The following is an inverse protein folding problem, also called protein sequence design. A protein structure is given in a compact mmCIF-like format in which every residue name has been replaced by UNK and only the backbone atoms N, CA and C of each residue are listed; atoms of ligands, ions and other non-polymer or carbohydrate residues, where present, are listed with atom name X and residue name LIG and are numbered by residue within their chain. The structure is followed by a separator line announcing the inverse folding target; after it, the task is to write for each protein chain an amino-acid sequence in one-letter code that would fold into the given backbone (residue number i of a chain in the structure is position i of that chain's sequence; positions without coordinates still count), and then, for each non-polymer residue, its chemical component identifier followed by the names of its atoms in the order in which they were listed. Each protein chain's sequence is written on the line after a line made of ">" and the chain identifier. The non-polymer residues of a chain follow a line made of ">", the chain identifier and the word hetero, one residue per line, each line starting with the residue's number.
data_IF_060028878842
#
_entry.id   IF_060028878842
#
_cell.length_a   1.000
_cell.length_b   1.000
_cell.length_c   1.000
_cell.angle_alpha   90.00
_cell.angle_beta   90.00
_cell.angle_gamma   90.00
#
_symmetry.space_group_name_H-M   'P 1'
#
loop_
_entity.id
_entity.type
_entity.pdbx_description
1 polymer ?
#
# COMPACT_ATOMS: atom_id res chain seq x y z
N UNK A 1 0.67 14.57 50.02
CA UNK A 1 1.37 13.69 49.63
C UNK A 1 0.71 12.78 48.29
N UNK A 2 -0.29 12.98 48.08
CA UNK A 2 -0.99 11.84 46.97
C UNK A 2 -1.10 12.48 45.82
N UNK A 3 -0.83 13.76 45.41
CA UNK A 3 -1.05 14.75 44.47
C UNK A 3 0.09 14.70 43.81
N UNK A 4 1.43 14.58 44.05
CA UNK A 4 2.78 14.29 43.18
C UNK A 4 3.15 12.94 42.59
N UNK A 5 2.34 11.61 43.29
CA UNK A 5 2.59 10.69 42.35
C UNK A 5 1.63 11.03 41.24
N UNK A 6 0.02 11.32 41.82
CA UNK A 6 -1.05 11.32 40.48
C UNK A 6 0.06 11.93 39.07
N UNK A 7 0.91 13.34 39.66
CA UNK A 7 1.38 14.11 38.38
C UNK A 7 2.50 13.70 37.85
N UNK A 8 3.67 12.65 38.66
CA UNK A 8 4.58 12.12 37.74
C UNK A 8 4.05 10.85 37.03
N UNK A 9 3.10 9.93 37.41
CA UNK A 9 2.30 8.91 36.38
C UNK A 9 1.84 9.35 35.42
N UNK A 10 1.51 10.66 35.53
CA UNK A 10 0.53 11.06 34.05
C UNK A 10 1.80 11.87 32.66
N UNK A 11 2.94 12.26 33.70
CA UNK A 11 4.11 12.68 32.77
C UNK A 11 4.78 11.40 32.10
N UNK A 12 4.98 10.43 32.99
CA UNK A 12 5.56 8.68 32.62
C UNK A 12 4.43 8.52 31.27
N UNK A 13 2.87 8.49 31.48
CA UNK A 13 2.17 7.98 30.83
C UNK A 13 2.00 8.74 29.68
N UNK A 14 2.23 10.26 29.26
CA UNK A 14 2.34 11.40 28.14
C UNK A 14 3.72 11.28 27.30
N UNK A 15 4.56 10.48 27.77
CA UNK A 15 6.33 9.92 27.52
C UNK A 15 5.86 8.94 26.77
N UNK A 16 5.23 7.89 27.26
CA UNK A 16 4.79 6.44 26.96
C UNK A 16 3.78 6.51 25.86
N UNK A 17 3.01 7.46 25.35
CA UNK A 17 2.10 7.72 24.63
C UNK A 17 2.72 8.75 23.81
N UNK A 18 3.26 9.09 23.97
CA UNK A 18 3.99 9.82 22.51
C UNK A 18 4.88 9.40 21.73
N UNK A 19 5.93 8.16 22.44
CA UNK A 19 6.57 7.42 21.60
C UNK A 19 5.55 6.73 20.89
N UNK A 20 4.80 5.54 21.58
CA UNK A 20 3.93 5.06 20.79
C UNK A 20 3.38 5.59 19.29
N UNK A 21 2.79 6.78 19.74
CA UNK A 21 2.25 7.63 18.61
C UNK A 21 3.29 7.84 17.81
N UNK A 22 4.24 8.61 17.52
CA UNK A 22 5.55 8.45 17.14
C UNK A 22 5.51 7.14 16.34
N UNK A 23 5.65 6.16 16.90
CA UNK A 23 5.82 4.61 15.89
C UNK A 23 4.31 4.65 15.20
N UNK A 24 3.62 4.46 15.53
CA UNK A 24 2.52 4.31 14.70
C UNK A 24 2.28 5.40 13.79
N UNK A 25 2.75 6.60 13.69
CA UNK A 25 2.89 7.39 12.61
C UNK A 25 4.45 7.06 11.46
N UNK A 26 5.18 6.49 11.55
CA UNK A 26 6.06 5.87 10.93
C UNK A 26 5.91 4.96 10.45
N UNK A 27 4.82 4.01 11.01
CA UNK A 27 4.43 2.79 10.16
C UNK A 27 3.31 3.25 9.34
N UNK A 28 2.12 3.91 9.72
CA UNK A 28 1.08 4.74 8.49
C UNK A 28 1.94 5.35 7.47
N UNK A 29 3.22 6.13 7.43
CA UNK A 29 3.92 6.99 6.71
C UNK A 29 4.91 5.89 5.98
N UNK A 30 5.34 4.59 6.30
CA UNK A 30 5.85 3.71 5.86
C UNK A 30 5.07 2.86 4.81
N UNK A 31 3.15 2.27 5.26
CA UNK A 31 2.49 1.80 4.75
C UNK A 31 2.53 2.77 3.72
N UNK A 32 1.88 3.78 3.73
CA UNK A 32 1.30 4.91 2.35
C UNK A 32 2.26 5.28 1.34
N UNK A 33 3.57 5.15 1.63
CA UNK A 33 5.03 5.30 0.61
C UNK A 33 5.19 3.82 -0.11
N UNK A 34 4.33 2.62 0.87
CA UNK A 34 4.52 1.73 0.21
C UNK A 34 3.23 1.46 -1.13
N UNK A 35 1.87 1.44 -0.21
CA UNK A 35 0.93 1.61 -1.35
C UNK A 35 0.97 2.60 -2.66
N UNK A 36 1.72 3.81 -2.23
CA UNK A 36 1.84 4.57 -3.82
C UNK A 36 3.03 4.15 -4.74
N UNK A 37 3.86 2.95 -4.12
CA UNK A 37 4.72 2.65 -5.15
C UNK A 37 4.19 1.54 -5.52
N UNK A 38 3.63 0.74 -5.05
CA UNK A 38 2.46 -0.44 -5.42
C UNK A 38 1.64 0.11 -6.34
N UNK A 39 1.07 1.22 -6.23
CA UNK A 39 -0.13 1.50 -7.36
C UNK A 39 0.72 2.62 -8.68
N UNK A 40 1.30 2.65 -8.30
CA UNK A 40 2.47 3.23 -9.71
C UNK A 40 3.26 2.33 -10.50
N UNK A 41 3.18 1.23 -9.93
CA UNK A 41 3.97 -0.56 -10.78
C UNK A 41 2.54 -0.76 -11.33
N UNK A 42 1.18 -1.13 -10.42
CA UNK A 42 0.09 -0.98 -11.51
C UNK A 42 -0.12 -0.44 -12.52
N UNK A 43 -0.48 0.90 -12.06
CA UNK A 43 -0.38 2.06 -13.12
C UNK A 43 0.04 1.49 -14.53
N UNK A 44 1.52 1.23 -14.38
CA UNK A 44 2.51 0.74 -15.95
C UNK A 44 1.71 -0.59 -16.16
N UNK A 45 1.63 -0.90 -15.34
CA UNK A 45 1.23 -2.36 -15.64
C UNK A 45 -0.01 -2.58 -16.68
N UNK A 46 -1.45 -1.78 -16.08
CA UNK A 46 -2.13 -1.81 -16.57
C UNK A 46 -2.42 -0.66 -17.81
N UNK A 47 -2.23 0.55 -18.07
CA UNK A 47 -1.15 1.15 -18.83
C UNK A 47 -1.24 -0.04 -20.37
N UNK A 48 -0.11 -0.42 -20.27
CA UNK A 48 0.48 -1.63 -20.83
C UNK A 48 -0.51 -2.74 -21.48
N UNK A 49 -1.25 -2.82 -20.73
CA UNK A 49 -2.58 -3.71 -20.99
C UNK A 49 -3.54 -3.06 -21.58
N UNK A 50 -3.77 -1.79 -22.08
CA UNK A 50 -5.02 -1.06 -22.27
C UNK A 50 -4.60 -1.04 -23.74
N UNK A 51 -3.55 -0.53 -24.10
CA UNK A 51 -2.56 -0.21 -24.93
C UNK A 51 -2.46 -1.69 -25.82
N UNK A 52 -2.31 -3.12 -25.22
CA UNK A 52 -2.19 -4.24 -25.86
C UNK A 52 -3.61 -4.60 -26.13
N UNK A 53 -4.47 -4.30 -25.48
CA UNK A 53 -6.18 -4.80 -26.18
C UNK A 53 -6.25 -3.94 -27.27
N UNK A 54 -6.19 -2.58 -27.37
CA UNK A 54 -6.46 -1.89 -28.43
C UNK A 54 -5.84 -2.26 -29.65
N UNK A 55 -4.29 -2.63 -29.75
CA UNK A 55 -3.44 -3.07 -30.43
C UNK A 55 -4.46 -4.72 -31.07
N UNK A 56 -4.36 -5.35 -30.38
CA UNK A 56 -5.39 -6.38 -30.85
C UNK A 56 -6.70 -6.51 -31.09
N UNK A 57 -7.21 -5.33 -30.86
CA UNK A 57 -8.55 -5.01 -31.82
C UNK A 57 -7.69 -4.15 -33.05
N UNK A 58 -6.67 -3.65 -32.97
CA UNK A 58 -6.79 -3.05 -34.55
C UNK A 58 -5.96 -3.93 -35.27
N UNK A 59 -5.50 -5.15 -35.20
CA UNK A 59 -4.81 -6.44 -35.79
C UNK A 59 -6.27 -7.25 -36.30
N UNK A 60 -6.96 -7.37 -35.24
CA UNK A 60 -8.20 -8.14 -35.73
C UNK A 60 -9.59 -7.72 -36.52
N UNK A 61 -9.01 -6.29 -36.63
CA UNK A 61 -9.99 -5.24 -37.65
C UNK A 61 -9.53 -5.10 -39.13
N UNK A 62 -7.92 -4.88 -38.77
CA UNK A 62 -6.64 -5.26 -40.36
C UNK A 62 -7.53 -6.43 -41.01
N UNK A 63 -7.35 -7.87 -40.41
CA UNK A 63 -7.09 -8.96 -40.70
C UNK A 63 -8.64 -8.91 -41.11
N UNK A 64 -9.78 -8.78 -40.73
CA UNK A 64 -11.15 -8.85 -41.04
C UNK A 64 -11.24 -8.70 -42.49
N UNK A 65 -10.60 -7.15 -42.43
CA UNK A 65 -10.70 -6.31 -43.68
C UNK A 65 -10.31 -6.80 -44.90
N UNK A 66 -9.33 -7.56 -44.62
CA UNK A 66 -8.32 -8.44 -45.64
C UNK A 66 -9.18 -9.41 -46.43
N UNK A 67 -9.83 -10.33 -45.25
CA UNK A 67 -10.25 -11.43 -45.30
C UNK A 67 -11.81 -11.33 -46.31
N UNK A 68 -12.51 -10.36 -45.68
CA UNK A 68 -13.93 -10.15 -46.20
C UNK A 68 -14.26 -8.76 -47.53
N UNK A 69 -12.54 -8.88 -48.05
CA UNK A 69 -12.65 -7.88 -49.13
C UNK A 69 -13.00 -6.53 -48.90
N UNK A 70 -12.74 -5.88 -47.75
CA UNK A 70 -13.10 -4.50 -47.37
C UNK A 70 -14.63 -4.48 -47.23
N UNK A 71 -15.08 -5.67 -46.60
CA UNK A 71 -16.81 -5.14 -45.62
C UNK A 71 -16.30 -4.57 -44.86
N UNK A 72 -16.59 -3.54 -44.30
CA UNK A 72 -16.51 -2.79 -43.28
C UNK A 72 -17.60 -2.75 -42.34
N UNK A 73 -19.24 -2.98 -42.25
CA UNK A 73 -20.12 -3.45 -42.05
C UNK A 73 -19.84 -4.70 -41.32
N UNK A 74 -19.63 -5.99 -41.79
CA UNK A 74 -19.65 -6.64 -41.23
C UNK A 74 -18.10 -6.93 -40.29
N UNK A 75 -17.20 -6.55 -40.74
CA UNK A 75 -15.72 -6.68 -40.00
C UNK A 75 -16.25 -5.86 -38.45
N UNK A 76 -17.00 -4.71 -38.64
CA UNK A 76 -17.11 -4.28 -37.23
C UNK A 76 -17.68 -4.71 -36.88
N UNK A 77 -19.36 -5.71 -37.02
CA UNK A 77 -20.14 -6.57 -35.76
C UNK A 77 -18.91 -7.47 -35.54
N UNK A 78 -18.33 -7.88 -36.07
CA UNK A 78 -17.27 -9.27 -36.07
C UNK A 78 -16.20 -8.39 -34.85
N UNK A 79 -15.99 -7.74 -34.62
CA UNK A 79 -14.48 -6.79 -33.74
C UNK A 79 -15.48 -6.17 -32.52
N UNK A 80 -16.74 -5.50 -32.46
CA UNK A 80 -17.70 -5.52 -31.44
C UNK A 80 -18.13 -6.88 -30.77
N UNK A 81 -18.16 -8.17 -31.07
CA UNK A 81 -18.07 -9.61 -30.98
C UNK A 81 -17.14 -10.13 -30.48
N UNK A 82 -15.69 -9.57 -31.12
CA UNK A 82 -14.88 -10.37 -30.56
C UNK A 82 -14.46 -9.62 -29.51
N UNK A 83 -14.27 -8.15 -29.58
CA UNK A 83 -14.71 -7.35 -28.29
C UNK A 83 -15.35 -7.96 -27.00
N UNK A 84 -16.41 -8.36 -26.96
CA UNK A 84 -17.10 -8.71 -26.42
C UNK A 84 -17.15 -10.19 -25.58
N UNK A 85 -16.40 -10.69 -25.82
CA UNK A 85 -15.57 -12.09 -25.54
C UNK A 85 -14.52 -11.89 -24.98
N UNK A 86 -13.55 -11.07 -25.45
CA UNK A 86 -12.67 -11.01 -24.65
C UNK A 86 -12.63 -10.49 -23.59
N UNK A 87 -12.66 -11.00 -22.67
CA UNK A 87 -12.30 -11.36 -20.83
C UNK A 87 -10.68 -10.88 -20.58
N UNK A 88 -10.92 -9.61 -20.08
CA UNK A 88 -9.29 -9.75 -19.60
C UNK A 88 -8.57 -8.89 -18.07
N UNK A 89 -8.13 -9.99 -17.41
CA UNK A 89 -7.82 -9.74 -16.30
C UNK A 89 -7.94 -9.74 -15.24
N UNK A 90 -7.52 -9.81 -13.68
CA UNK A 90 -8.19 -9.80 -12.78
C UNK A 90 -9.17 -8.29 -11.97
N UNK A 91 -8.79 -7.35 -12.67
CA UNK A 91 -9.79 -6.35 -12.48
C UNK A 91 -10.64 -5.37 -13.23
N UNK A 92 -10.68 -6.37 -14.47
CA UNK A 92 -11.54 -6.43 -15.13
C UNK A 92 -10.83 -5.30 -16.44
N UNK A 93 -11.82 -4.73 -17.69
CA UNK A 93 -12.10 -3.21 -18.39
C UNK A 93 -12.94 -3.13 -18.97
N UNK A 94 -13.28 -2.13 -19.20
CA UNK A 94 -14.61 -1.58 -20.26
C UNK A 94 -13.83 -1.26 -21.52
N UNK A 95 -14.75 -1.63 -22.91
CA UNK A 95 -14.14 -1.17 -23.94
C UNK A 95 -15.84 -0.52 -24.93
N UNK A 96 -15.61 0.33 -24.84
CA UNK A 96 -16.24 1.10 -25.84
C UNK A 96 -15.68 1.30 -27.70
N UNK A 97 -16.82 1.03 -28.40
CA UNK A 97 -16.65 1.49 -29.97
C UNK A 97 -17.67 2.08 -30.57
N UNK A 98 -17.52 3.10 -30.93
CA UNK A 98 -18.37 4.64 -31.36
C UNK A 98 -19.35 4.42 -30.12
N UNK A 99 -18.57 5.00 -29.14
CA UNK A 99 -19.54 5.15 -27.77
C UNK A 99 -20.59 4.10 -27.45
N UNK A 100 -20.85 2.91 -28.43
CA UNK A 100 -21.14 1.66 -27.88
C UNK A 100 -20.52 0.91 -26.59
N UNK A 101 -21.26 0.62 -25.49
CA UNK A 101 -20.44 -0.19 -24.58
C UNK A 101 -20.39 -1.67 -25.04
N UNK A 102 -19.42 -1.83 -25.28
CA UNK A 102 -19.68 -3.56 -25.81
C UNK A 102 -19.25 -4.29 -24.74
N UNK A 103 -18.46 -4.06 -23.91
CA UNK A 103 -18.29 -4.75 -22.36
C UNK A 103 -18.29 -3.93 -21.39
N UNK A 104 -17.81 -4.46 -20.05
CA UNK A 104 -17.53 -3.97 -18.73
C UNK A 104 -17.65 -4.99 -17.91
N UNK A 105 -16.52 -5.41 -17.90
CA UNK A 105 -16.19 -6.46 -16.77
C UNK A 105 -15.34 -5.67 -15.22
N UNK A 106 -15.33 -4.66 -15.08
CA UNK A 106 -14.66 -3.90 -14.10
C UNK A 106 -15.46 -4.44 -12.74
N UNK A 107 -14.04 -4.78 -12.08
CA UNK A 107 -15.04 -5.49 -10.60
C UNK A 107 -14.95 -4.11 -10.06
N UNK A 108 -14.24 -3.37 -9.87
CA UNK A 108 -14.11 -2.00 -8.94
C UNK A 108 -15.18 -0.84 -9.68
N UNK A 109 -15.90 -0.76 -9.80
CA UNK A 109 -16.77 0.94 -11.09
C UNK A 109 -16.17 1.81 -9.90
N UNK A 110 -16.53 1.76 -8.70
CA UNK A 110 -16.88 2.79 -7.71
C UNK A 110 -15.45 3.35 -7.17
N UNK A 111 -15.03 4.80 -6.57
CA UNK A 111 -14.00 5.08 -5.54
C UNK A 111 -12.82 4.94 -6.41
N UNK A 112 -12.41 4.74 -7.76
CA UNK A 112 -11.28 3.98 -8.05
C UNK A 112 -10.96 5.01 -9.01
N UNK A 113 -9.76 5.80 -9.77
CA UNK A 113 -9.49 5.99 -10.84
C UNK A 113 -9.59 5.41 -11.73
N UNK A 114 -10.30 5.91 -13.13
CA UNK A 114 -10.44 5.72 -14.10
C UNK A 114 -9.32 6.07 -14.99
N UNK A 115 -8.83 5.03 -15.69
CA UNK A 115 -7.62 5.05 -16.73
C UNK A 115 -8.35 4.71 -18.27
N UNK A 116 -8.49 5.74 -18.86
CA UNK A 116 -9.18 5.62 -20.30
C UNK A 116 -7.87 5.94 -21.35
N UNK A 117 -8.06 4.79 -22.63
CA UNK A 117 -7.08 5.15 -23.54
C UNK A 117 -8.21 5.21 -24.85
N UNK A 118 -8.22 6.52 -25.71
CA UNK A 118 -9.41 6.39 -26.58
C UNK A 118 -8.43 6.37 -27.75
N UNK A 119 -8.76 5.38 -29.37
CA UNK A 119 -7.60 5.44 -30.15
C UNK A 119 -9.10 4.96 -31.61
N UNK A 120 -8.11 5.01 -33.09
CA UNK A 120 -9.42 4.60 -33.93
C UNK A 120 -8.54 3.33 -34.90
N UNK A 121 -10.03 2.36 -34.80
CA UNK A 121 -9.43 1.27 -35.47
C UNK A 121 -9.34 1.44 -37.03
N UNK A 122 -8.34 2.03 -37.54
CA UNK A 122 -8.38 2.64 -38.72
C UNK A 122 -8.58 2.18 -39.89
N UNK A 123 -8.50 0.04 -39.76
CA UNK A 123 -9.05 -0.80 -41.05
C UNK A 123 -10.85 -0.52 -40.75
N UNK A 124 -11.18 0.29 -40.25
CA UNK A 124 -12.85 0.12 -39.96
C UNK A 124 -13.05 1.42 -39.56
N UNK A 125 -12.76 2.20 -39.82
CA UNK A 125 -12.69 3.55 -39.48
C UNK A 125 -13.55 3.83 -37.95
N UNK A 126 -13.58 3.31 -36.95
CA UNK A 126 -14.19 3.00 -35.72
C UNK A 126 -13.37 3.97 -34.48
N UNK A 127 -13.99 4.62 -33.88
CA UNK A 127 -13.55 4.90 -32.56
C UNK A 127 -13.32 3.53 -31.44
N UNK A 128 -12.04 3.39 -30.85
CA UNK A 128 -12.12 2.72 -29.56
C UNK A 128 -12.09 3.26 -28.61
N UNK A 129 -12.53 3.15 -26.93
CA UNK A 129 -12.33 3.67 -25.80
C UNK A 129 -11.85 2.17 -24.95
N UNK A 130 -10.70 2.09 -24.07
CA UNK A 130 -10.61 0.95 -23.50
C UNK A 130 -10.29 1.83 -21.95
N UNK A 131 -11.18 1.29 -21.32
CA UNK A 131 -11.02 2.25 -19.68
C UNK A 131 -10.82 0.99 -18.88
N UNK A 132 -10.42 0.93 -17.64
CA UNK A 132 -9.63 0.58 -16.30
C UNK A 132 -9.83 1.42 -14.95
N UNK A 133 -10.31 0.87 -13.89
CA UNK A 133 -10.24 0.94 -12.90
C UNK A 133 -9.81 0.72 -11.92
N UNK A 134 -8.80 0.03 -12.27
CA UNK A 134 -7.66 -0.93 -11.03
C UNK A 134 -6.95 -0.34 -9.75
N UNK A 135 -7.29 1.60 -10.37
CA UNK A 135 -6.25 2.29 -8.92
C UNK A 135 -7.21 2.62 -7.99
N UNK A 136 -7.15 2.32 -6.35
CA UNK A 136 -8.02 3.05 -5.52
C UNK A 136 -7.57 4.58 -5.25
N UNK A 137 -7.92 5.18 -4.31
CA UNK A 137 -7.28 6.15 -3.69
C UNK A 137 -6.64 6.27 -2.92
N UNK A 138 -5.15 7.00 -2.82
CA UNK A 138 -4.42 6.51 -1.89
C UNK A 138 -4.60 6.45 -0.15
N UNK A 139 -5.31 7.51 0.11
CA UNK A 139 -5.95 7.69 1.44
C UNK A 139 -6.93 6.45 1.90
N UNK A 140 -8.15 6.31 0.93
CA UNK A 140 -9.05 4.83 1.27
C UNK A 140 -8.26 3.62 1.11
N UNK A 141 -6.90 3.53 0.40
CA UNK A 141 -5.92 1.93 0.66
C UNK A 141 -5.31 2.44 1.88
N UNK A 142 -4.63 3.60 2.34
CA UNK A 142 -4.39 3.60 3.70
C UNK A 142 -4.76 3.34 4.44
N UNK A 143 -6.29 3.97 4.64
CA UNK A 143 -7.29 3.65 5.76
C UNK A 143 -7.25 2.62 5.76
N UNK A 144 -7.59 1.23 4.49
CA UNK A 144 -8.23 0.19 4.70
C UNK A 144 -6.90 -0.63 4.91
N UNK A 145 -6.02 -0.46 4.81
CA UNK A 145 -4.89 -1.35 5.45
C UNK A 145 -4.52 -0.94 6.72
N UNK A 146 -5.09 0.46 7.43
CA UNK A 146 -4.57 0.40 8.56
C UNK A 146 -5.78 0.04 9.73
N UNK A 147 -7.07 0.33 9.61
CA UNK A 147 -8.09 -0.50 9.48
C UNK A 147 -8.57 -2.20 9.43
N UNK A 148 -7.60 -2.27 8.84
CA UNK A 148 -7.59 -3.64 8.21
C UNK A 148 -8.95 -4.37 7.65
N UNK A 149 -9.25 -3.44 6.82
CA UNK A 149 -10.78 -3.42 5.96
C UNK A 149 -11.78 -3.53 6.90
N UNK A 150 -11.88 -3.45 8.32
CA UNK A 150 -13.48 -3.61 8.44
C UNK A 150 -14.40 -3.31 8.28
N UNK A 151 -14.28 -2.06 7.40
CA UNK A 151 -15.97 -1.73 7.19
C UNK A 151 -16.35 -2.60 5.59
N UNK A 152 -15.41 -3.34 4.90
CA UNK A 152 -15.51 -4.40 3.92
C UNK A 152 -15.89 -5.44 4.36
N UNK A 153 -15.36 -6.32 5.47
CA UNK A 153 -15.65 -6.55 6.56
C UNK A 153 -17.37 -7.11 6.71
N UNK A 154 -17.49 -5.76 7.59
CA UNK A 154 -18.70 -5.27 8.17
C UNK A 154 -20.17 -5.88 6.96
N UNK A 155 -19.69 -4.86 5.74
CA UNK A 155 -20.66 -4.81 4.88
C UNK A 155 -20.90 -6.66 4.16
N UNK A 156 -19.40 -7.02 3.83
CA UNK A 156 -19.69 -8.51 3.48
C UNK A 156 -20.94 -9.06 4.36
N UNK A 157 -20.63 -9.40 6.03
CA UNK A 157 -21.40 -9.83 6.79
C UNK A 157 -22.75 -9.46 6.75
N UNK A 158 -23.07 -7.96 6.70
CA UNK A 158 -24.33 -7.69 6.31
C UNK A 158 -24.98 -8.41 4.78
N UNK A 159 -24.37 -8.78 3.83
CA UNK A 159 -24.59 -9.47 2.74
C UNK A 159 -24.41 -10.72 2.82
N UNK A 160 -24.33 -11.53 3.99
CA UNK A 160 -24.56 -12.89 4.36
C UNK A 160 -23.35 -13.72 3.02
N UNK A 161 -22.33 -12.87 2.87
CA UNK A 161 -21.10 -13.19 1.77
C UNK A 161 -20.29 -14.06 2.69
N UNK A 162 -19.67 -15.31 2.05
CA UNK A 162 -18.54 -16.35 2.47
C UNK A 162 -17.27 -15.72 2.94
N UNK A 163 -16.60 -15.14 4.31
CA UNK A 163 -15.71 -14.61 5.08
C UNK A 163 -14.74 -15.17 4.98
N UNK A 164 -14.38 -16.11 4.79
CA UNK A 164 -13.06 -17.01 4.91
C UNK A 164 -12.68 -16.64 3.70
N UNK A 165 -12.92 -16.93 2.82
CA UNK A 165 -12.84 -16.68 1.47
C UNK A 165 -12.29 -15.16 1.09
N UNK A 166 -12.60 -14.12 1.92
CA UNK A 166 -12.45 -12.88 1.72
C UNK A 166 -11.32 -12.50 2.56
N UNK A 167 -10.88 -13.62 3.77
CA UNK A 167 -9.73 -13.08 4.93
C UNK A 167 -8.49 -13.80 3.82
N UNK A 168 -8.91 -14.83 2.75
CA UNK A 168 -7.25 -15.22 2.84
C UNK A 168 -7.02 -14.71 1.02
N UNK A 169 -8.07 -14.41 0.45
CA UNK A 169 -7.69 -13.69 -1.10
C UNK A 169 -7.70 -12.53 -0.91
N UNK A 170 -8.21 -11.11 -0.10
CA UNK A 170 -8.62 -10.08 -0.61
C UNK A 170 -7.61 -9.56 1.61
N UNK A 171 -7.98 -9.37 2.54
CA UNK A 171 -7.57 -9.31 3.28
C UNK A 171 -6.30 -9.62 3.87
N UNK A 172 -5.54 -10.60 3.53
CA UNK A 172 -4.27 -10.75 3.94
C UNK A 172 -3.43 -10.19 3.10
N UNK A 173 -3.62 -9.73 1.78
CA UNK A 173 -2.82 -9.28 0.65
C UNK A 173 -2.65 -7.67 1.12
N UNK A 174 -4.11 -6.73 1.56
CA UNK A 174 -4.14 -5.71 1.77
C UNK A 174 -3.37 -4.76 2.90
N UNK A 175 -3.36 -5.85 4.08
CA UNK A 175 -3.32 -5.35 5.52
C UNK A 175 -1.63 -5.93 6.24
N UNK A 176 -0.95 -7.04 4.83
CA UNK A 176 -0.15 -7.65 5.50
C UNK A 176 1.19 -6.34 5.24
N UNK A 177 1.12 -5.62 4.48
CA UNK A 177 2.40 -4.09 4.68
C UNK A 177 2.27 -3.44 5.86
N UNK A 178 1.49 -2.78 6.24
CA UNK A 178 0.65 -2.27 7.89
C UNK A 178 1.39 -3.10 8.69
N UNK A 179 1.33 -4.62 8.89
CA UNK A 179 1.81 -5.63 9.77
C UNK A 179 3.28 -6.23 9.75
N UNK A 180 3.59 -5.78 9.02
CA UNK A 180 5.20 -5.89 8.27
C UNK A 180 6.11 -4.76 8.89
N UNK A 181 5.22 -3.57 8.38
CA UNK A 181 6.00 -2.45 9.19
C UNK A 181 6.08 -2.27 10.24
N UNK A 182 4.64 -2.45 11.36
CA UNK A 182 4.22 -2.27 12.30
C UNK A 182 5.43 -3.44 13.17
N UNK A 183 5.43 -4.91 13.05
CA UNK A 183 6.52 -5.73 13.01
C UNK A 183 7.87 -5.25 13.29
N UNK A 184 8.29 -4.44 12.48
CA UNK A 184 9.32 -4.26 11.87
C UNK A 184 9.60 -2.62 12.87
N UNK A 185 9.06 -2.18 13.01
CA UNK A 185 9.25 -0.36 13.69
C UNK A 185 9.37 -1.30 15.34
N UNK A 186 8.36 -2.17 15.95
CA UNK A 186 8.26 -2.64 17.20
C UNK A 186 9.92 -3.29 17.65
N UNK A 187 10.50 -3.76 16.51
CA UNK A 187 11.70 -5.07 16.52
C UNK A 187 12.92 -3.72 16.46
N UNK A 188 12.99 -2.80 15.71
CA UNK A 188 13.91 -1.39 15.85
C UNK A 188 13.86 -0.95 17.25
N UNK A 189 12.56 -0.78 17.62
CA UNK A 189 12.13 0.24 19.11
C UNK A 189 12.72 -1.07 19.89
N UNK A 190 12.98 -1.76 19.65
CA UNK A 190 12.63 -3.31 21.11
C UNK A 190 14.58 -3.15 21.21
N UNK A 191 15.05 -3.56 20.21
CA UNK A 191 16.47 -3.14 19.65
C UNK A 191 17.46 -2.01 20.01
N UNK A 192 17.29 -0.70 19.58
CA UNK A 192 17.58 0.30 20.33
C UNK A 192 17.33 0.64 21.80
N UNK A 193 16.11 -0.28 22.18
CA UNK A 193 15.76 0.39 23.44
C UNK A 193 17.29 -0.49 24.46
N UNK A 194 17.28 -2.26 24.18
CA UNK A 194 18.06 -2.81 24.59
C UNK A 194 19.90 -1.87 24.25
N UNK A 195 19.79 -1.42 23.17
CA UNK A 195 21.46 -0.63 22.59
C UNK A 195 21.67 0.24 24.27
N UNK A 196 20.98 1.18 24.07
CA UNK A 196 20.63 2.53 24.92
C UNK A 196 20.91 1.84 26.05
N UNK A 197 19.87 0.98 26.66
CA UNK A 197 20.64 0.21 28.11
C UNK A 197 21.97 -0.31 28.37
N UNK A 198 22.63 -0.49 27.31
CA UNK A 198 23.96 -1.28 27.53
C UNK A 198 24.94 0.33 27.10
N UNK A 199 24.39 0.65 26.53
CA UNK A 199 25.47 2.15 26.78
C UNK A 199 25.07 2.67 28.28
N UNK A 200 24.68 2.95 28.46
CA UNK A 200 23.97 3.36 30.06
C UNK A 200 24.78 2.40 30.89
N UNK A 201 24.72 1.43 31.26
CA UNK A 201 25.75 0.44 31.86
C UNK A 201 27.18 0.63 31.59
N UNK A 202 27.40 0.78 30.70
CA UNK A 202 28.70 0.80 30.46
C UNK A 202 29.42 2.35 31.09
N UNK A 203 28.49 3.62 30.88
CA UNK A 203 28.47 5.39 31.20
C UNK A 203 28.63 4.92 33.24
N UNK A 204 27.58 3.98 33.45
CA UNK A 204 27.73 4.00 34.81
C UNK A 204 28.43 3.52 35.24
N UNK A 205 29.60 2.64 34.96
CA UNK A 205 30.60 1.25 35.05
C UNK A 205 31.69 2.88 34.92
N UNK A 206 32.01 3.59 33.88
CA UNK A 206 33.25 4.25 33.45
C UNK A 206 33.16 5.35 34.82
N UNK A 207 32.01 6.06 34.77
CA UNK A 207 31.93 6.90 36.09
C UNK A 207 32.09 6.70 37.52
N UNK A 208 31.95 5.46 37.83
CA UNK A 208 32.44 4.51 39.21
C UNK A 208 34.09 4.37 39.20
N UNK A 209 34.22 4.02 37.99
CA UNK A 209 36.12 3.91 37.93
C UNK A 209 36.44 5.30 37.86
N UNK A 210 36.11 6.12 37.33
CA UNK A 210 37.01 7.59 37.86
C UNK A 210 36.30 8.17 39.01
N UNK A 211 35.25 7.98 39.46
CA UNK A 211 34.94 8.34 40.96
C UNK A 211 35.86 7.25 42.42
N UNK A 212 36.03 6.07 41.85
CA UNK A 212 37.30 5.09 42.69
C UNK A 212 38.40 5.93 42.44
N UNK A 213 39.13 6.25 41.20
CA UNK A 213 40.08 6.92 40.64
C UNK A 213 40.79 7.57 41.42
N UNK A 214 39.91 8.72 41.44
CA UNK A 214 39.78 10.25 42.34
C UNK A 214 39.60 9.97 43.84
N UNK A 215 39.04 9.28 44.58
CA UNK A 215 38.88 9.10 45.75
C UNK A 215 40.54 8.31 46.38
N UNK A 216 41.41 7.16 45.34
CA UNK A 216 42.49 6.70 45.57
C UNK A 216 43.56 7.47 45.51
N UNK A 217 43.56 8.76 44.52
CA UNK A 217 44.56 9.95 44.51
C UNK A 217 44.33 10.85 45.26
N UNK A 218 43.32 11.31 46.28
CA UNK A 218 42.83 12.09 47.26
C UNK A 218 43.56 11.24 48.42
N UNK A 219 43.63 10.07 49.01
CA UNK A 219 44.11 9.71 50.17
C UNK A 219 45.41 9.33 49.51
N UNK A 220 46.22 9.29 48.50
CA UNK A 220 47.58 9.26 48.20
C UNK A 220 48.32 10.47 49.07
N UNK A 221 47.66 11.80 48.16
CA UNK A 221 47.77 13.01 48.37
C UNK A 221 47.70 13.64 50.00
N UNK A 222 46.78 12.84 51.01
CA UNK A 222 46.46 13.00 52.19
C UNK A 222 47.66 12.44 52.89
N UNK A 223 48.07 11.48 52.64
CA UNK A 223 49.17 10.40 52.84
C UNK A 223 50.81 11.59 53.02
N UNK A 224 51.01 12.06 51.21
CA UNK A 224 52.02 12.90 51.08
C UNK A 224 52.36 14.31 51.87
N UNK A 225 50.94 14.83 52.28
CA UNK A 225 50.65 16.17 53.39
C UNK A 225 51.40 15.78 55.02
N UNK A 226 51.31 14.25 55.11
CA UNK A 226 51.00 14.06 56.62
C UNK A 226 52.52 13.41 56.96
N UNK A 227 53.79 13.28 55.99
CA UNK A 227 55.20 13.06 56.22
C UNK A 227 55.87 14.44 56.27
#
# INVERSE_FOLDING_TARGET
>A
MKRSFFFVDQIKLWKKSRYFGILVFFVIFLTSINNYFFYQTIKKSEWKSIYSTINILKQYSSSCIELTSGDVDKCTKQTKLFASKYTGNYYGHSVLIDNDQISDTRRYKKDRDLFKVSDSLDAIKVSVEVSKSSIPDLFDSVRKSVTFSIEDVYEKIKKGDDLVDFFLNTLKGRSQPFLAYLFLVILVGWLMKKSIFSQMEVIDRLEKMEAEELYFLEKENDKDVSS
#
